data_IF_525857981041
#
_entry.id   IF_525857981041
#
_cell.length_a   1.000
_cell.length_b   1.000
_cell.length_c   1.000
_cell.angle_alpha   90.00
_cell.angle_beta   90.00
_cell.angle_gamma   90.00
#
_symmetry.space_group_name_H-M   'P 1'
#
loop_
_entity.id
_entity.type
_entity.pdbx_description
1 polymer ?
#
# COMPACT_ATOMS: atom_id res chain seq x y z
N UNK A 1 -32.95 2.89 3.03
CA UNK A 1 -31.86 4.25 2.49
C UNK A 1 -30.55 4.44 1.42
N UNK A 2 -30.80 5.34 1.05
CA UNK A 2 -29.87 5.74 -0.52
C UNK A 2 -28.52 5.52 -0.15
N UNK A 3 -27.50 4.26 -0.27
CA UNK A 3 -26.22 4.65 -0.67
C UNK A 3 -25.64 5.54 -1.40
N UNK A 4 -24.56 6.04 -0.73
CA UNK A 4 -23.62 6.70 -0.99
C UNK A 4 -22.90 5.99 -2.03
N UNK A 5 -22.73 6.55 -3.12
CA UNK A 5 -21.58 6.04 -4.43
C UNK A 5 -20.24 6.67 -4.25
N UNK A 6 -19.18 6.07 -4.31
CA UNK A 6 -18.13 6.41 -3.89
C UNK A 6 -17.24 5.68 -4.83
N UNK A 7 -16.29 6.45 -6.21
CA UNK A 7 -15.38 5.95 -7.31
C UNK A 7 -14.14 6.57 -6.61
N UNK A 8 -13.41 5.27 -6.77
CA UNK A 8 -11.76 5.11 -6.64
C UNK A 8 -11.28 5.51 -7.63
N UNK A 9 -10.19 6.12 -7.96
CA UNK A 9 -9.19 5.89 -9.08
C UNK A 9 -8.01 5.56 -8.99
N UNK A 10 -7.97 4.82 -9.43
CA UNK A 10 -6.09 3.88 -9.42
C UNK A 10 -6.08 2.15 -9.14
N UNK A 11 -5.37 1.67 -9.51
CA UNK A 11 -6.09 0.06 -9.45
C UNK A 11 -4.37 -0.30 -8.88
N UNK A 12 -3.44 0.49 -8.76
CA UNK A 12 -2.45 -0.02 -7.67
C UNK A 12 -2.84 -0.08 -6.15
N UNK A 13 -1.81 -0.58 -5.57
CA UNK A 13 -1.89 -0.99 -4.16
C UNK A 13 -2.52 -0.12 -3.41
N UNK A 14 -2.80 1.35 -3.28
CA UNK A 14 -3.10 2.32 -2.44
C UNK A 14 -4.82 2.44 -2.96
N UNK A 15 -5.19 2.07 -4.43
CA UNK A 15 -6.21 2.67 -4.72
C UNK A 15 -7.19 1.08 -4.57
N UNK A 16 -6.80 -0.40 -4.48
CA UNK A 16 -7.02 -1.42 -4.23
C UNK A 16 -6.96 -1.17 -2.85
N UNK A 17 -6.39 -0.41 -1.43
CA UNK A 17 -6.29 -0.78 -0.47
C UNK A 17 -7.63 -0.11 0.28
N UNK A 18 -7.38 1.18 -0.24
CA UNK A 18 -8.52 2.46 -0.28
C UNK A 18 -9.87 1.47 -0.44
N UNK A 19 -10.25 1.34 -1.37
CA UNK A 19 -11.50 0.51 -2.03
C UNK A 19 -11.78 -0.48 -1.04
N UNK A 20 -10.92 -1.51 -0.63
CA UNK A 20 -11.26 -2.25 0.24
C UNK A 20 -11.97 -1.62 1.80
N UNK A 21 -10.66 -0.72 2.43
CA UNK A 21 -10.99 -0.01 3.88
C UNK A 21 -12.32 0.46 3.65
N UNK A 22 -13.01 1.65 2.46
CA UNK A 22 -14.04 2.09 2.45
C UNK A 22 -15.21 0.90 2.28
N UNK A 23 -15.18 0.39 1.54
CA UNK A 23 -16.25 -0.72 1.41
C UNK A 23 -16.55 -1.51 2.66
N UNK A 24 -15.42 -2.28 3.40
CA UNK A 24 -15.50 -2.81 4.86
C UNK A 24 -15.80 -2.10 6.00
N UNK A 25 -15.43 -0.91 5.99
CA UNK A 25 -16.09 0.00 6.96
C UNK A 25 -16.40 1.05 6.94
N UNK A 26 -17.22 1.49 5.51
CA UNK A 26 -18.88 1.88 5.74
C UNK A 26 -19.66 1.51 4.60
N UNK A 27 -20.39 0.35 5.53
CA UNK A 27 -21.39 -0.30 5.04
C UNK A 27 -22.64 0.43 4.20
N UNK A 28 -22.98 1.62 4.66
CA UNK A 28 -23.65 2.67 4.01
C UNK A 28 -22.68 2.91 2.30
N UNK A 29 -21.69 2.87 1.76
CA UNK A 29 -21.43 3.26 0.49
C UNK A 29 -21.09 2.10 -0.76
N UNK A 30 -21.53 2.57 -1.70
CA UNK A 30 -21.08 1.47 -2.88
C UNK A 30 -20.10 2.32 -3.57
N UNK A 31 -19.26 0.97 -3.45
CA UNK A 31 -17.45 1.29 -3.95
C UNK A 31 -17.96 1.15 -5.94
N UNK A 32 -16.76 1.80 -6.14
CA UNK A 32 -16.42 1.76 -7.69
C UNK A 32 -15.35 1.90 -7.74
N UNK A 33 -14.30 0.73 -8.22
CA UNK A 33 -12.69 1.33 -8.69
C UNK A 33 -12.47 0.88 -10.25
N UNK A 34 -12.16 2.46 -10.52
CA UNK A 34 -12.09 2.80 -12.28
C UNK A 34 -10.44 3.12 -12.15
N UNK A 35 -9.69 2.32 -13.16
CA UNK A 35 -8.29 2.88 -13.78
C UNK A 35 -7.84 2.37 -15.02
N UNK A 36 -6.93 2.80 -15.82
CA UNK A 36 -6.36 2.39 -16.70
C UNK A 36 -5.77 1.24 -17.24
N UNK A 37 -5.51 0.89 -15.73
CA UNK A 37 -4.12 -0.46 -15.95
C UNK A 37 -4.36 -0.76 -14.55
N UNK A 38 -4.65 -2.73 -14.68
CA UNK A 38 -4.80 -3.38 -13.41
C UNK A 38 -3.40 -4.14 -13.40
N UNK A 39 -3.25 -4.69 -11.97
CA UNK A 39 -2.27 -5.81 -12.37
C UNK A 39 -2.41 -6.94 -13.33
N UNK A 40 -1.38 -7.18 -13.64
CA UNK A 40 0.09 -6.99 -13.17
C UNK A 40 0.64 -5.54 -14.03
N UNK A 41 0.21 -4.96 -14.36
CA UNK A 41 0.47 -3.53 -15.26
C UNK A 41 0.71 -2.41 -14.60
N UNK A 42 0.94 -2.24 -13.32
CA UNK A 42 0.84 -0.72 -12.19
C UNK A 42 2.09 -0.88 -11.71
N UNK A 43 2.60 0.18 -11.15
CA UNK A 43 4.05 0.62 -10.69
C UNK A 43 3.94 -0.26 -9.06
N UNK A 44 2.96 -1.01 -8.81
CA UNK A 44 3.32 -1.68 -7.49
C UNK A 44 3.53 -3.17 -7.76
N UNK A 45 2.93 -3.32 -9.07
CA UNK A 45 4.01 -5.12 -9.75
C UNK A 45 5.14 -5.07 -9.71
N UNK A 46 5.53 -3.89 -10.12
CA UNK A 46 7.34 -3.46 -9.81
C UNK A 46 7.51 -3.62 -9.24
N UNK A 47 7.38 -3.23 -7.78
CA UNK A 47 8.14 -2.76 -6.42
C UNK A 47 8.61 -4.32 -5.62
N UNK A 48 9.44 -4.03 -5.20
CA UNK A 48 9.81 -4.96 -4.32
C UNK A 48 9.61 -5.41 -3.38
N UNK A 49 8.59 -4.88 -2.73
CA UNK A 49 7.76 -5.07 -1.80
C UNK A 49 8.40 -5.51 0.25
N UNK A 50 9.38 -5.08 0.59
CA UNK A 50 9.64 -4.39 1.37
C UNK A 50 9.00 -3.65 2.33
N UNK A 51 8.84 -3.96 3.12
CA UNK A 51 8.51 -2.77 4.29
C UNK A 51 9.49 -2.12 5.14
N UNK A 52 10.10 -0.97 4.82
CA UNK A 52 10.41 0.02 5.06
C UNK A 52 10.42 1.49 5.41
N UNK A 53 10.90 2.38 5.67
CA UNK A 53 10.46 3.52 5.41
C UNK A 53 11.64 4.75 5.51
N UNK A 54 11.77 5.57 4.51
CA UNK A 54 12.27 6.74 4.54
C UNK A 54 11.20 8.17 5.55
N UNK A 55 11.90 8.88 5.75
CA UNK A 55 10.92 9.94 6.49
C UNK A 55 10.71 11.03 5.48
N UNK A 56 9.48 11.53 5.30
CA UNK A 56 8.73 12.46 4.62
C UNK A 56 8.45 14.11 5.23
N UNK A 57 9.57 15.09 4.85
CA UNK A 57 9.68 16.18 5.38
C UNK A 57 8.82 17.14 5.43
N UNK A 58 7.52 16.59 4.46
CA UNK A 58 6.33 17.12 4.79
C UNK A 58 5.76 16.90 5.93
N UNK A 59 5.42 15.64 6.45
CA UNK A 59 4.48 14.75 7.23
C UNK A 59 5.24 15.02 8.47
N UNK A 60 4.37 15.73 9.37
CA UNK A 60 4.62 15.26 10.69
C UNK A 60 4.98 13.22 10.68
N UNK A 61 5.95 13.33 11.62
CA UNK A 61 6.55 11.91 12.32
C UNK A 61 5.85 11.27 13.21
N UNK A 62 5.13 11.99 13.75
CA UNK A 62 3.78 10.51 14.69
C UNK A 62 3.26 10.14 13.64
N UNK A 63 2.84 11.02 12.56
CA UNK A 63 1.48 10.11 11.73
C UNK A 63 1.95 9.40 10.55
N UNK A 64 3.26 9.57 9.92
CA UNK A 64 4.54 8.51 9.49
C UNK A 64 4.21 7.26 10.10
N UNK A 65 4.90 7.38 10.95
CA UNK A 65 5.08 6.62 12.26
C UNK A 65 3.68 5.37 12.69
N UNK A 66 2.15 6.19 12.64
CA UNK A 66 1.32 5.63 12.64
C UNK A 66 0.49 5.14 11.85
N UNK A 67 0.92 5.37 10.39
CA UNK A 67 0.80 4.42 9.13
C UNK A 67 1.68 3.66 8.91
N UNK A 68 2.67 3.69 9.24
CA UNK A 68 3.55 2.22 9.40
C UNK A 68 3.15 1.65 10.39
N UNK A 69 3.19 1.72 12.02
CA UNK A 69 2.56 0.57 12.29
C UNK A 69 1.03 0.37 12.31
N UNK A 70 0.21 0.60 11.52
CA UNK A 70 -1.05 0.26 11.38
C UNK A 70 -0.54 -0.92 10.06
N UNK A 71 -0.02 -0.25 8.91
CA UNK A 71 0.59 -1.07 7.82
C UNK A 71 1.36 -2.47 8.26
N UNK A 72 2.11 -2.02 8.94
CA UNK A 72 2.68 -3.14 9.57
C UNK A 72 2.08 -4.01 9.82
N UNK A 73 1.05 -3.74 11.05
CA UNK A 73 0.29 -4.93 12.48
C UNK A 73 -0.67 -5.48 10.82
N UNK A 74 -1.24 -4.45 10.30
CA UNK A 74 -2.31 -4.92 9.02
C UNK A 74 -1.65 -6.74 7.95
N UNK A 75 -0.48 -6.49 7.41
CA UNK A 75 0.36 -6.99 7.11
C UNK A 75 1.03 -8.47 7.56
N UNK A 76 1.40 -8.33 8.95
CA UNK A 76 1.38 -9.33 9.78
C UNK A 76 0.43 -10.07 10.11
N UNK A 77 -1.09 -9.71 10.64
CA UNK A 77 -1.96 -10.23 10.88
C UNK A 77 -2.09 -11.10 9.63
N UNK A 78 -2.00 -11.15 8.37
CA UNK A 78 -1.86 -11.58 6.98
C UNK A 78 -1.27 -12.49 6.10
N UNK A 79 0.23 -12.20 7.01
CA UNK A 79 0.85 -13.00 7.26
C UNK A 79 0.75 -14.15 8.03
N UNK A 80 0.40 -14.17 9.37
CA UNK A 80 0.09 -15.46 9.93
C UNK A 80 -1.17 -15.76 9.75
N UNK A 81 -2.03 -15.50 9.00
CA UNK A 81 -3.29 -15.92 8.05
C UNK A 81 -2.96 -17.45 7.25
N UNK A 82 -3.73 -18.44 7.28
CA UNK A 82 -3.89 -19.22 6.15
C UNK A 82 -3.69 -18.70 4.72
N UNK A 83 -4.11 -17.31 4.45
CA UNK A 83 -4.05 -16.21 3.27
C UNK A 83 -2.96 -16.08 2.56
N UNK A 84 -1.81 -16.14 3.94
CA UNK A 84 -0.80 -15.55 3.58
C UNK A 84 0.32 -16.03 1.70
N UNK A 85 -0.10 -17.20 1.35
CA UNK A 85 0.56 -18.13 0.23
C UNK A 85 0.03 -16.97 -0.73
N UNK A 86 -1.36 -17.11 -0.50
CA UNK A 86 -2.41 -16.45 -1.57
C UNK A 86 -2.27 -14.91 -1.77
N UNK A 87 -1.81 -13.98 -0.77
CA UNK A 87 -2.14 -12.62 -0.68
C UNK A 87 -0.12 -12.30 -1.01
N UNK A 88 0.62 -13.52 -0.64
CA UNK A 88 1.94 -12.87 -1.35
C UNK A 88 2.51 -12.18 -0.05
N UNK A 89 2.08 -12.82 1.09
CA UNK A 89 2.75 -11.76 1.99
C UNK A 89 3.52 -12.52 3.09
N UNK A 90 4.54 -12.16 3.94
CA UNK A 90 5.42 -13.08 4.24
C UNK A 90 6.66 -12.17 5.19
N UNK A 91 6.92 -12.79 6.07
CA UNK A 91 8.57 -12.77 7.27
C UNK A 91 9.24 -12.42 6.07
N UNK A 92 10.39 -11.79 6.48
CA UNK A 92 11.65 -11.17 5.52
C UNK A 92 12.22 -10.80 6.78
N UNK A 93 13.58 -11.75 7.07
CA UNK A 93 14.66 -10.95 7.62
C UNK A 93 15.70 -10.83 6.91
N UNK A 94 16.33 -10.21 7.49
CA UNK A 94 17.12 -8.95 6.46
C UNK A 94 18.34 -8.11 7.28
N UNK A 95 19.36 -7.30 6.48
CA UNK A 95 20.10 -5.95 6.91
C UNK A 95 20.07 -5.30 5.96
N UNK A 96 20.05 -4.00 6.82
CA UNK A 96 20.44 -2.69 6.16
C UNK A 96 22.15 -2.35 6.77
N UNK A 97 22.57 -2.78 5.44
CA UNK A 97 24.53 -1.93 5.86
C UNK A 97 24.44 -0.44 4.78
N UNK A 98 25.59 -0.04 5.25
CA UNK A 98 25.75 1.31 4.72
C UNK A 98 27.36 1.68 4.73
N UNK A 99 27.85 2.42 3.87
CA UNK A 99 28.71 2.43 3.59
C UNK A 99 29.59 3.46 4.94
N UNK A 100 28.90 4.25 5.58
CA UNK A 100 29.28 5.42 6.89
C UNK A 100 27.84 4.98 7.87
N UNK A 101 28.22 5.18 8.96
CA UNK A 101 27.34 5.64 9.91
C UNK A 101 26.35 6.63 9.85
N UNK A 102 25.14 5.88 9.86
CA UNK A 102 24.19 7.21 9.31
C UNK A 102 23.99 8.09 10.61
N UNK A 103 23.41 9.24 10.40
CA UNK A 103 22.97 10.72 11.62
C UNK A 103 22.08 10.04 12.33
N UNK A 104 21.27 9.01 11.65
CA UNK A 104 20.29 8.32 12.59
C UNK A 104 20.23 6.95 12.46
N UNK A 105 20.56 6.60 13.71
CA UNK A 105 21.14 4.85 13.50
C UNK A 105 20.23 4.20 14.05
N UNK A 106 18.57 4.76 14.66
CA UNK A 106 16.96 3.97 14.93
C UNK A 106 16.61 4.80 14.09
N UNK A 107 16.07 4.65 13.25
CA UNK A 107 14.71 5.37 12.36
C UNK A 107 13.51 5.04 13.31
N UNK A 108 12.27 5.78 13.01
CA UNK A 108 11.56 6.33 13.33
C UNK A 108 10.34 5.05 13.72
N UNK A 109 10.93 3.63 12.82
CA UNK A 109 10.20 2.61 13.09
C UNK A 109 10.69 1.27 13.74
N UNK A 110 11.76 1.97 13.99
CA UNK A 110 12.81 0.90 14.92
C UNK A 110 12.18 -0.64 15.62
N UNK A 111 11.29 0.01 16.13
CA UNK A 111 10.78 -0.57 17.67
C UNK A 111 9.48 -1.34 16.56
N UNK A 112 8.99 -0.66 15.79
CA UNK A 112 7.54 -1.13 15.26
C UNK A 112 7.77 -2.32 14.12
N UNK A 113 9.13 -3.17 13.95
CA UNK A 113 9.69 -4.28 13.62
C UNK A 113 10.17 -4.93 14.04
N UNK A 114 10.43 -6.50 13.96
CA UNK A 114 10.60 -7.05 15.01
C UNK A 114 12.40 -7.87 14.57
N UNK A 115 12.83 -7.12 15.92
CA UNK A 115 13.87 -7.94 16.13
C UNK A 115 15.22 -7.30 16.01
N UNK A 116 14.61 -5.39 15.96
CA UNK A 116 15.41 -4.97 15.37
C UNK A 116 16.69 -4.28 16.20
N UNK A 117 18.18 -4.46 15.36
CA UNK A 117 19.25 -4.67 16.39
C UNK A 117 20.45 -3.84 15.36
N UNK A 118 21.50 -3.09 15.77
CA UNK A 118 23.30 -3.39 15.03
C UNK A 118 23.53 -4.59 14.72
N UNK A 119 23.87 -4.77 13.85
CA UNK A 119 24.62 -5.70 13.81
C UNK A 119 25.85 -5.85 14.37
N UNK A 120 26.59 -7.19 14.83
CA UNK A 120 27.57 -7.25 15.47
C UNK A 120 28.86 -7.56 14.43
N UNK A 121 30.12 -7.28 14.90
CA UNK A 121 31.33 -7.08 14.07
C UNK A 121 31.80 -8.39 13.21
N UNK A 122 30.98 -9.91 14.02
CA UNK A 122 31.06 -10.85 13.52
C UNK A 122 30.45 -10.97 11.56
N UNK A 123 29.37 -10.16 12.21
CA UNK A 123 27.93 -9.97 10.84
C UNK A 123 28.56 -8.87 9.94
N UNK A 124 29.46 -8.15 10.12
CA UNK A 124 29.87 -7.02 9.55
C UNK A 124 30.66 -7.37 8.69
N UNK A 125 31.84 -8.16 9.01
CA UNK A 125 33.08 -8.83 8.07
C UNK A 125 31.99 -9.51 6.90
N UNK A 126 30.79 -9.99 6.75
CA UNK A 126 30.43 -10.18 5.42
C UNK A 126 30.13 -9.28 4.71
N UNK A 127 30.05 -8.00 4.88
CA UNK A 127 30.00 -7.19 3.80
C UNK A 127 31.71 -6.52 4.16
N UNK A 128 32.34 -6.53 3.47
CA UNK A 128 33.55 -5.93 3.15
C UNK A 128 33.39 -4.41 2.81
N UNK A 129 34.25 -3.67 3.25
CA UNK A 129 33.69 -2.06 2.85
C UNK A 129 32.10 -0.88 3.47
N UNK A 130 31.72 -1.84 4.22
CA UNK A 130 30.80 -1.17 5.11
C UNK A 130 30.68 -1.32 6.44
N UNK A 131 31.05 0.09 7.14
CA UNK A 131 31.11 0.66 8.29
C UNK A 131 29.91 0.32 9.45
N UNK A 132 28.53 0.30 8.94
CA UNK A 132 27.44 -0.10 9.49
C UNK A 132 26.42 -0.91 9.63
N UNK A 133 25.98 -1.64 10.21
CA UNK A 133 24.67 -2.83 9.46
C UNK A 133 23.56 -2.71 10.63
N UNK A 134 22.45 -2.78 10.25
CA UNK A 134 21.07 -2.54 11.19
C UNK A 134 20.25 -4.35 10.66
N UNK A 135 20.30 -4.93 11.73
CA UNK A 135 19.33 -6.51 11.00
C UNK A 135 18.23 -5.85 12.41
N UNK A 136 16.39 -7.00 11.18
CA UNK A 136 16.21 -6.83 11.22
C UNK A 136 14.98 -8.27 11.06
N UNK A 137 13.98 -8.09 11.15
CA UNK A 137 12.58 -8.77 10.57
C UNK A 137 11.75 -7.98 10.46
N UNK A 138 11.16 -7.62 9.20
CA UNK A 138 10.04 -7.45 8.59
C UNK A 138 8.79 -7.78 7.75
N UNK A 139 8.00 -7.84 7.01
CA UNK A 139 7.45 -7.90 6.06
C UNK A 139 7.93 -7.79 4.70
N UNK A 140 7.31 -8.60 4.07
CA UNK A 140 7.53 -8.74 2.20
C UNK A 140 6.07 -8.81 1.73
N UNK A 141 5.57 -8.11 0.47
CA UNK A 141 4.22 -8.40 0.44
C UNK A 141 4.44 -7.36 -1.55
N UNK A 142 4.47 -9.05 -1.50
CA UNK A 142 4.55 -9.37 -3.31
C UNK A 142 3.29 -8.78 -4.23
N UNK A 143 2.99 -7.36 -4.53
CA UNK A 143 1.72 -6.78 -5.24
C UNK A 143 1.44 -7.76 -6.31
N UNK A 144 2.24 -8.31 -7.00
CA UNK A 144 1.98 -9.12 -8.31
C UNK A 144 1.07 -10.07 -8.00
N UNK A 145 1.02 -10.29 -6.01
CA UNK A 145 -0.29 -11.54 -5.99
C UNK A 145 -1.04 -10.63 -4.88
N UNK A 146 -0.64 -9.59 -4.03
CA UNK A 146 -1.31 -8.73 -3.14
C UNK A 146 -2.22 -8.35 -4.16
N UNK A 147 -2.35 -7.81 -4.97
CA UNK A 147 -3.12 -6.78 -6.41
C UNK A 147 -4.14 -7.71 -6.48
N UNK A 148 -4.36 -8.95 -7.06
CA UNK A 148 -5.17 -9.77 -6.98
C UNK A 148 -5.84 -10.28 -6.24
N UNK A 149 -5.68 -10.41 -4.80
CA UNK A 149 -6.03 -11.02 -3.56
C UNK A 149 -7.15 -9.89 -3.50
N UNK A 150 -6.31 -8.58 -2.82
CA UNK A 150 -7.35 -7.83 -2.63
C UNK A 150 -8.30 -7.45 -3.71
N UNK A 151 -8.10 -7.32 -5.12
CA UNK A 151 -8.89 -8.07 -6.32
C UNK A 151 -10.26 -8.65 -5.53
N UNK A 152 -9.92 -9.69 -5.57
CA UNK A 152 -11.03 -10.85 -4.95
C UNK A 152 -11.66 -10.43 -3.82
N UNK A 153 -11.04 -9.97 -2.60
CA UNK A 153 -11.60 -9.39 -1.27
C UNK A 153 -12.80 -8.10 -1.74
N UNK A 154 -12.01 -7.28 -2.22
CA UNK A 154 -12.93 -6.41 -3.18
C UNK A 154 -14.05 -6.71 -3.77
N UNK A 155 -14.01 -7.79 -4.79
CA UNK A 155 -15.26 -8.59 -5.58
C UNK A 155 -16.31 -8.80 -4.65
N UNK A 156 -15.91 -9.65 -3.40
CA UNK A 156 -16.99 -10.38 -2.53
C UNK A 156 -17.51 -9.43 -2.25
N UNK A 157 -16.55 -7.97 -1.26
CA UNK A 157 -17.76 -6.75 -1.19
C UNK A 157 -19.04 -6.10 -2.17
N UNK A 158 -18.44 -5.80 -3.30
CA UNK A 158 -18.79 -5.43 -4.66
C UNK A 158 -19.42 -6.32 -5.51
N UNK A 159 -19.50 -7.63 -5.51
CA UNK A 159 -20.76 -8.53 -6.22
C UNK A 159 -22.14 -8.66 -5.38
N UNK A 160 -21.71 -7.72 -4.59
CA UNK A 160 -22.97 -7.37 -3.70
C UNK A 160 -23.89 -5.91 -4.38
N UNK A 161 -23.83 -5.41 -5.59
CA UNK A 161 -24.05 -4.69 -6.94
C UNK A 161 -22.87 -3.78 -7.70
N UNK A 162 -22.36 -3.84 -7.78
CA UNK A 162 -21.27 -2.68 -9.67
C UNK A 162 -20.30 -3.46 -9.72
N UNK A 163 -20.22 -2.90 -11.24
CA UNK A 163 -19.54 -3.38 -12.35
C UNK A 163 -17.72 -3.03 -12.41
N UNK A 164 -17.05 -3.54 -12.74
CA UNK A 164 -15.34 -3.69 -12.95
C UNK A 164 -15.73 -2.80 -14.23
N UNK A 165 -15.06 -1.87 -14.77
CA UNK A 165 -14.72 -1.03 -15.60
C UNK A 165 -13.76 -0.88 -15.97
N UNK A 166 -12.22 -2.01 -16.72
CA UNK A 166 -12.03 -1.90 -17.95
C UNK A 166 -11.93 -1.20 -18.77
N UNK A 167 -11.15 -0.13 -19.42
CA UNK A 167 -11.30 0.99 -20.52
C UNK A 167 -11.48 -0.21 -21.86
N UNK A 168 -10.90 -0.94 -21.53
CA UNK A 168 -11.56 -2.18 -22.96
C UNK A 168 -12.70 -2.58 -23.06
N UNK A 169 -13.66 -2.11 -22.25
CA UNK A 169 -14.90 -2.04 -22.20
C UNK A 169 -15.71 -0.52 -23.00
N UNK A 170 -14.89 0.07 -22.92
CA UNK A 170 -15.07 1.65 -23.51
C UNK A 170 -15.44 1.73 -25.19
N UNK A 171 -14.44 0.24 -25.52
CA UNK A 171 -14.35 0.74 -26.94
C UNK A 171 -15.43 0.13 -27.99
N UNK A 172 -16.54 -0.40 -27.38
CA UNK A 172 -18.05 -0.59 -27.92
C UNK A 172 -18.98 -0.04 -28.07
N UNK A 173 -19.11 1.38 -27.37
CA UNK A 173 -20.00 2.55 -26.98
C UNK A 173 -19.29 3.84 -27.79
N UNK A 174 -19.60 3.47 -28.74
CA UNK A 174 -19.56 5.13 -29.62
C UNK A 174 -20.55 5.95 -28.91
N UNK A 175 -20.79 6.95 -27.48
CA UNK A 175 -20.95 7.32 -27.00
C UNK A 175 -21.13 7.87 -25.39
N UNK A 176 -19.80 8.50 -24.95
CA UNK A 176 -19.92 9.10 -24.05
C UNK A 176 -18.57 9.43 -23.93
N UNK A 177 -18.56 10.82 -24.65
CA UNK A 177 -17.36 12.32 -24.48
C UNK A 177 -17.32 12.81 -22.99
N UNK A 178 -18.66 12.52 -22.08
CA UNK A 178 -18.28 13.49 -20.95
C UNK A 178 -18.09 12.76 -19.95
N UNK A 179 -17.98 11.25 -19.76
CA UNK A 179 -16.79 10.68 -18.47
C UNK A 179 -15.89 10.86 -18.83
N UNK A 180 -15.05 11.08 -20.33
CA UNK A 180 -13.40 11.12 -20.02
C UNK A 180 -13.05 12.36 -19.85
N UNK A 181 -14.15 13.45 -20.11
CA UNK A 181 -13.98 14.59 -19.70
C UNK A 181 -13.94 14.72 -17.99
N UNK A 182 -14.81 14.41 -17.86
CA UNK A 182 -15.02 14.33 -15.96
C UNK A 182 -13.80 13.38 -15.53
N UNK A 183 -13.23 12.72 -15.77
CA UNK A 183 -12.20 11.99 -15.58
C UNK A 183 -10.95 12.99 -14.95
N UNK A 184 -10.58 13.74 -16.26
CA UNK A 184 -9.25 14.53 -16.66
C UNK A 184 -9.79 15.88 -15.52
N UNK A 185 -11.08 16.35 -15.44
CA UNK A 185 -11.44 17.82 -14.42
C UNK A 185 -11.38 17.18 -13.04
N UNK A 186 -11.58 15.54 -12.25
CA UNK A 186 -11.55 15.65 -11.15
C UNK A 186 -9.77 15.56 -10.53
N UNK A 187 -9.05 15.45 -11.53
CA UNK A 187 -7.66 14.63 -11.24
C UNK A 187 -7.25 16.17 -10.54
N UNK A 188 -7.58 17.51 -11.25
CA UNK A 188 -7.16 19.13 -11.08
C UNK A 188 -7.93 19.23 -9.61
N UNK A 189 -9.02 18.55 -9.35
CA UNK A 189 -9.84 19.18 -8.03
C UNK A 189 -9.56 19.37 -6.72
N UNK A 190 -8.54 18.07 -6.59
CA UNK A 190 -8.75 17.87 -5.38
C UNK A 190 -7.33 18.56 -4.40
N UNK A 191 -7.97 19.74 -3.42
CA UNK A 191 -6.98 20.97 -2.82
C UNK A 191 -7.50 20.88 -1.69
N UNK A 192 -7.94 19.53 -0.83
CA UNK A 192 -7.79 19.20 0.59
C UNK A 192 -7.98 17.41 0.76
N UNK A 193 -7.37 16.85 1.03
CA UNK A 193 -7.01 15.43 1.80
C UNK A 193 -7.66 15.35 2.95
N UNK A 194 -8.02 16.47 3.86
CA UNK A 194 -8.23 16.59 5.42
C UNK A 194 -9.58 15.81 5.59
N UNK A 195 -9.91 15.00 5.01
CA UNK A 195 -11.36 14.20 5.14
C UNK A 195 -10.59 12.94 5.53
N UNK A 196 -9.20 12.59 4.47
CA UNK A 196 -8.60 10.94 4.62
C UNK A 196 -8.18 11.00 6.27
N UNK A 197 -7.89 12.05 7.06
CA UNK A 197 -7.15 11.96 8.54
C UNK A 197 -7.71 11.94 9.93
N UNK A 198 -9.10 11.35 9.66
CA UNK A 198 -9.68 11.24 10.99
C UNK A 198 -10.12 9.66 11.03
N UNK A 199 -10.16 8.68 10.09
CA UNK A 199 -10.62 7.48 10.58
C UNK A 199 -9.33 6.59 10.12
N UNK A 200 -9.26 5.54 10.52
CA UNK A 200 -8.26 4.03 9.97
C UNK A 200 -8.07 3.80 8.73
N UNK A 201 -7.97 5.06 8.19
CA UNK A 201 -7.26 4.59 7.05
C UNK A 201 -5.58 5.13 6.04
N UNK A 202 -5.08 4.86 7.13
CA UNK A 202 -3.51 4.64 7.35
C UNK A 202 -3.17 3.42 6.58
N UNK A 203 -3.59 2.93 5.69
CA UNK A 203 -2.85 1.37 5.00
C UNK A 203 -2.75 1.82 3.79
N UNK A 204 -0.79 1.00 3.86
CA UNK A 204 -0.16 1.46 2.80
C UNK A 204 0.07 2.74 1.98
N UNK A 205 0.61 3.83 2.60
CA UNK A 205 1.30 4.75 2.44
C UNK A 205 3.01 4.36 2.08
N UNK A 206 3.18 2.91 2.79
CA UNK A 206 4.96 2.91 2.60
C UNK A 206 5.29 1.55 1.50
N UNK A 207 4.19 1.63 0.24
CA UNK A 207 4.92 1.23 -0.79
C UNK A 207 5.53 2.16 -2.25
N UNK A 208 5.65 3.39 -2.06
CA UNK A 208 5.78 4.03 -2.83
C UNK A 208 7.02 4.26 -2.18
N UNK A 209 7.94 4.50 -3.46
CA UNK A 209 10.02 4.72 -3.20
C UNK A 209 11.03 3.34 -2.38
N UNK A 210 10.99 2.77 -3.21
CA UNK A 210 12.29 1.88 -3.71
C UNK A 210 12.50 2.86 -5.86
#
# INVERSE_FOLDING_TARGET
>A
MKRVKVVVVGAGVIGFSTAVCVAESLPSCSVTLVAEKFSPDTTSDGAAGILFAAEFPDIPLQRQRRWFKDSFDHLLSIAQSAEAPRAGVMLSSGCQVFKEVPAVRRPFWSDLVIGFREMSEREMRRFPERTFGQAFTTLKCECASYLPWLHSRSVIYMNQRAAFLSTNLLHNDHKDSKLSLMLKGAIHGIKDWSVFQQGHFGILFCFILI
#
